data_IF_664013127165
#
_entry.id   IF_664013127165
#
_cell.length_a   1.000
_cell.length_b   1.000
_cell.length_c   1.000
_cell.angle_alpha   90.00
_cell.angle_beta   90.00
_cell.angle_gamma   90.00
#
_symmetry.space_group_name_H-M   'P 1'
#
loop_
_entity.id
_entity.type
_entity.pdbx_description
1 polymer ?
#
# COMPACT_ATOMS: atom_id res chain seq x y z
N UNK A 1 16.95 15.20 -14.69
CA UNK A 1 16.25 14.18 -14.16
C UNK A 1 15.60 14.68 -12.70
N UNK A 2 14.29 13.82 -12.16
CA UNK A 2 13.72 14.07 -11.58
C UNK A 2 13.97 12.96 -10.36
N UNK A 3 14.65 13.63 -8.86
CA UNK A 3 14.93 12.68 -8.13
C UNK A 3 14.40 12.26 -7.22
N UNK A 4 13.12 12.86 -6.89
CA UNK A 4 12.17 12.52 -5.29
C UNK A 4 11.36 13.22 -6.15
N UNK A 5 10.17 12.83 -5.06
CA UNK A 5 9.01 13.00 -4.71
C UNK A 5 8.39 13.43 -2.99
N UNK A 6 7.85 13.86 -2.73
CA UNK A 6 7.30 14.06 -1.97
C UNK A 6 6.16 13.62 -1.08
N UNK A 7 6.25 12.88 -0.06
CA UNK A 7 4.86 11.96 0.56
C UNK A 7 3.96 13.34 0.79
N UNK A 8 2.77 12.44 1.36
CA UNK A 8 1.54 13.64 1.60
C UNK A 8 1.73 14.04 2.87
N UNK A 9 1.63 15.48 3.72
CA UNK A 9 1.51 15.90 4.76
C UNK A 9 0.62 14.69 6.10
N UNK A 10 1.89 14.87 7.01
CA UNK A 10 1.64 13.71 8.30
C UNK A 10 1.43 14.53 9.27
N UNK A 11 0.86 14.07 9.84
CA UNK A 11 0.13 14.33 11.60
C UNK A 11 1.06 13.17 12.26
N UNK A 12 1.74 13.93 13.32
CA UNK A 12 2.94 13.07 14.24
C UNK A 12 2.30 13.57 15.63
N UNK A 13 1.62 12.06 16.14
CA UNK A 13 1.38 12.85 17.60
C UNK A 13 1.29 11.15 18.77
N UNK A 14 1.47 11.32 19.83
CA UNK A 14 1.37 10.33 21.05
C UNK A 14 0.13 10.08 21.28
N UNK A 15 0.04 8.12 20.97
CA UNK A 15 -1.03 8.25 21.77
C UNK A 15 -1.24 7.69 24.30
N UNK A 16 -1.96 7.74 24.78
CA UNK A 16 -1.68 7.68 26.02
C UNK A 16 -0.36 6.64 26.57
N UNK A 17 -0.57 5.47 25.77
CA UNK A 17 0.62 4.47 26.14
C UNK A 17 2.23 4.66 25.80
N UNK A 18 2.15 6.02 24.48
CA UNK A 18 3.77 6.63 24.16
C UNK A 18 3.81 6.12 22.66
N UNK A 19 2.67 5.62 22.29
CA UNK A 19 2.90 4.82 21.13
C UNK A 19 2.91 6.16 19.68
N UNK A 20 3.15 5.76 19.13
CA UNK A 20 3.45 7.32 18.19
C UNK A 20 2.35 7.04 17.50
N UNK A 21 2.33 7.78 16.68
CA UNK A 21 0.55 7.88 15.64
C UNK A 21 0.99 9.04 15.00
N UNK A 22 1.05 7.73 13.26
CA UNK A 22 0.98 8.85 12.00
C UNK A 22 -0.23 8.95 11.08
N UNK A 23 -0.81 10.00 11.00
CA UNK A 23 -2.05 10.36 9.70
C UNK A 23 -2.15 10.80 8.85
N UNK A 24 -2.37 10.85 7.65
CA UNK A 24 -2.81 11.72 6.81
C UNK A 24 -3.53 13.15 7.37
N UNK A 25 -3.00 14.70 7.10
CA UNK A 25 -3.55 15.61 7.06
C UNK A 25 -5.03 15.41 6.60
N UNK A 26 -5.76 16.33 7.75
CA UNK A 26 -7.96 16.56 7.98
C UNK A 26 -7.65 17.05 6.35
N UNK A 27 -6.95 17.95 6.16
CA UNK A 27 -7.47 19.26 4.73
C UNK A 27 -7.37 17.97 3.48
N UNK A 28 -6.78 16.47 3.26
CA UNK A 28 -6.37 16.00 2.12
C UNK A 28 -7.82 15.58 1.95
N UNK A 29 -9.28 15.58 3.07
CA UNK A 29 -10.47 14.96 2.57
C UNK A 29 -11.37 15.82 1.65
N UNK A 30 -10.70 17.20 2.04
CA UNK A 30 -11.15 18.11 0.48
C UNK A 30 -11.27 17.73 -0.57
N UNK A 31 -10.07 17.45 -1.14
CA UNK A 31 -9.31 16.68 -2.22
C UNK A 31 -10.46 15.09 -2.21
N UNK A 32 -11.42 14.99 -1.40
CA UNK A 32 -12.51 13.84 -2.15
C UNK A 32 -13.52 14.37 -2.92
N UNK A 33 -13.44 13.37 -4.37
CA UNK A 33 -14.51 13.55 -5.20
C UNK A 33 -14.71 12.05 -5.39
N UNK A 34 -16.20 12.19 -5.89
CA UNK A 34 -17.04 10.88 -6.71
C UNK A 34 -16.68 9.23 -5.31
N UNK A 35 -17.42 9.38 -4.14
CA UNK A 35 -17.27 8.49 -3.47
C UNK A 35 -17.82 7.45 -4.14
N UNK A 36 -17.27 6.30 -3.81
CA UNK A 36 -17.72 4.41 -4.31
C UNK A 36 -17.70 4.01 -2.74
N UNK A 37 -19.17 3.43 -2.22
CA UNK A 37 -19.10 2.54 -0.83
C UNK A 37 -19.19 1.65 -1.85
N UNK A 38 -18.62 0.09 -0.68
CA UNK A 38 -19.15 -1.04 -1.06
C UNK A 38 -18.89 -1.27 0.32
N UNK A 39 -19.67 -2.43 1.38
CA UNK A 39 -19.98 -3.05 2.41
C UNK A 39 -20.25 -4.39 2.61
N UNK A 40 -20.01 -5.18 3.70
CA UNK A 40 -20.49 -6.47 3.71
C UNK A 40 -19.45 -7.29 2.95
N UNK A 41 -17.99 -7.12 2.59
CA UNK A 41 -17.85 -7.47 1.54
C UNK A 41 -17.11 -8.96 1.76
N UNK A 42 -17.28 -9.98 1.86
CA UNK A 42 -16.70 -11.11 2.47
C UNK A 42 -15.43 -11.84 1.28
N UNK A 43 -14.26 -11.82 1.97
CA UNK A 43 -13.22 -12.31 0.97
C UNK A 43 -12.87 -13.38 1.93
N UNK A 44 -13.22 -14.75 1.31
CA UNK A 44 -12.47 -16.26 1.59
C UNK A 44 -11.25 -16.07 1.15
N UNK A 45 -10.85 -17.84 1.71
CA UNK A 45 -9.36 -18.14 1.56
C UNK A 45 -9.31 -18.57 0.14
N UNK A 46 -8.06 -18.09 -0.23
CA UNK A 46 -7.22 -18.36 -1.70
C UNK A 46 -8.21 -17.53 -2.83
N UNK A 47 -9.46 -16.88 -2.43
CA UNK A 47 -10.32 -15.86 -3.28
C UNK A 47 -10.13 -14.47 -3.13
N UNK A 48 -10.04 -14.02 -5.31
CA UNK A 48 -9.77 -13.14 -5.36
C UNK A 48 -11.03 -12.15 -5.47
N UNK A 49 -11.30 -11.03 -4.91
CA UNK A 49 -12.64 -10.61 -5.37
C UNK A 49 -11.85 -9.13 -5.94
N UNK A 50 -12.13 -9.21 -7.22
CA UNK A 50 -12.56 -7.52 -8.00
C UNK A 50 -13.34 -6.83 -7.32
N UNK A 51 -13.13 -5.59 -6.88
CA UNK A 51 -13.54 -4.33 -6.98
C UNK A 51 -13.99 -3.19 -8.45
N UNK A 52 -15.37 -4.13 -8.98
CA UNK A 52 -15.79 -3.47 -10.25
C UNK A 52 -16.20 -1.83 -9.83
N UNK A 53 -16.28 -0.72 -11.16
CA UNK A 53 -16.44 0.39 -10.61
C UNK A 53 -15.30 1.28 -9.59
N UNK A 54 -14.62 0.91 -9.16
CA UNK A 54 -13.04 1.79 -8.46
C UNK A 54 -12.43 1.17 -9.72
N UNK A 55 -11.36 2.71 -10.30
CA UNK A 55 -10.39 2.14 -11.18
C UNK A 55 -10.12 4.20 -11.00
N UNK A 56 -8.87 4.19 -11.55
CA UNK A 56 -7.85 5.51 -11.38
C UNK A 56 -6.82 5.62 -10.86
N UNK A 57 -5.98 7.02 -11.27
CA UNK A 57 -4.83 7.24 -11.00
C UNK A 57 -4.88 7.95 -9.57
N UNK A 58 -5.50 8.09 -9.51
CA UNK A 58 -5.57 9.62 -8.43
C UNK A 58 -6.84 8.41 -6.99
N UNK A 59 -6.55 7.91 -6.44
CA UNK A 59 -7.20 7.42 -5.62
C UNK A 59 -7.24 7.03 -3.94
N UNK A 60 -8.22 7.36 -2.99
CA UNK A 60 -7.88 6.99 -2.03
C UNK A 60 -8.90 6.18 -1.64
N UNK A 61 -8.75 5.21 -0.89
CA UNK A 61 -8.93 4.09 -0.29
C UNK A 61 -9.02 3.88 0.85
N UNK A 62 -10.13 3.59 1.91
CA UNK A 62 -10.39 3.90 2.84
C UNK A 62 -11.28 2.09 3.36
N UNK A 63 -10.32 1.94 4.04
CA UNK A 63 -11.37 0.09 4.76
C UNK A 63 -11.04 -0.29 6.36
N UNK A 64 -12.12 -0.73 6.93
CA UNK A 64 -11.93 -1.82 7.86
C UNK A 64 -12.38 -3.00 7.44
N UNK A 65 -11.38 -3.36 8.13
CA UNK A 65 -11.29 -5.00 7.97
C UNK A 65 -11.00 -6.17 9.29
N UNK A 66 -12.16 -6.52 9.35
CA UNK A 66 -12.30 -7.91 10.22
C UNK A 66 -11.44 -9.10 10.03
N UNK A 67 -9.86 -9.34 10.56
CA UNK A 67 -9.27 -10.30 10.50
C UNK A 67 -9.28 -11.11 11.20
N UNK A 68 -10.70 -10.94 11.98
CA UNK A 68 -10.71 -12.54 13.22
C UNK A 68 -10.45 -14.05 12.57
N UNK A 69 -10.79 -14.25 11.26
CA UNK A 69 -10.47 -15.30 11.21
C UNK A 69 -9.24 -15.64 10.06
N UNK A 70 -8.70 -14.76 9.88
CA UNK A 70 -7.68 -14.41 9.01
C UNK A 70 -5.97 -14.60 8.94
N UNK A 71 -5.04 -15.01 8.48
CA UNK A 71 -3.60 -14.76 8.93
C UNK A 71 -3.42 -13.62 8.11
N UNK A 72 -3.76 -13.25 6.71
CA UNK A 72 -3.14 -12.00 5.94
C UNK A 72 -4.67 -11.32 5.57
N UNK A 73 -3.90 -10.16 4.97
CA UNK A 73 -5.84 -9.61 4.41
C UNK A 73 -4.22 -8.91 3.00
N UNK A 74 -5.18 -8.85 1.90
CA UNK A 74 -4.09 -8.10 1.16
C UNK A 74 -4.91 -6.78 -0.24
N UNK A 75 -4.27 -6.42 -0.82
CA UNK A 75 -4.87 -5.83 -1.98
C UNK A 75 -3.77 -5.42 -3.21
N UNK A 76 -4.19 -5.99 -4.60
CA UNK A 76 -3.60 -5.71 -5.55
C UNK A 76 -4.02 -4.20 -6.51
N UNK A 77 -2.83 -3.61 -6.07
CA UNK A 77 -2.80 -1.91 -6.64
C UNK A 77 -2.32 -1.79 -7.90
N UNK A 78 -2.87 -1.02 -8.86
CA UNK A 78 -1.93 -0.80 -9.95
C UNK A 78 -1.46 -1.86 -11.07
N UNK A 79 -2.47 -2.76 -11.01
CA UNK A 79 -2.61 -4.21 -11.65
C UNK A 79 -3.35 -4.26 -12.92
N UNK A 80 -2.70 -4.89 -13.67
CA UNK A 80 -3.20 -4.86 -15.19
C UNK A 80 -4.46 -6.39 -15.12
N UNK A 81 -5.11 -6.53 -16.57
CA UNK A 81 -6.21 -7.35 -15.89
C UNK A 81 -5.84 -8.45 -16.08
N UNK A 82 -4.66 -9.04 -16.60
CA UNK A 82 -4.45 -10.23 -17.03
C UNK A 82 -2.88 -10.53 -15.39
N UNK A 83 -2.99 -9.89 -15.03
CA UNK A 83 -1.83 -9.54 -14.10
C UNK A 83 -0.78 -9.46 -14.02
N UNK A 84 0.40 -8.88 -15.34
CA UNK A 84 1.38 -8.99 -15.88
C UNK A 84 1.81 -7.97 -15.21
N UNK A 85 1.44 -6.82 -14.70
CA UNK A 85 1.76 -5.89 -13.74
C UNK A 85 0.72 -5.86 -12.74
N UNK A 86 1.56 -6.07 -11.50
CA UNK A 86 0.50 -6.00 -10.21
C UNK A 86 1.52 -5.57 -9.09
N UNK A 87 0.94 -4.18 -8.20
CA UNK A 87 2.02 -4.15 -7.13
C UNK A 87 0.70 -4.47 -5.55
N UNK A 88 1.39 -5.71 -5.11
CA UNK A 88 0.82 -6.20 -3.65
C UNK A 88 1.06 -5.74 -2.57
N UNK A 89 -0.17 -5.28 -1.67
CA UNK A 89 -0.03 -4.65 -0.63
C UNK A 89 -0.29 -5.74 0.30
N UNK A 90 0.38 -6.26 0.96
CA UNK A 90 -0.45 -7.55 2.37
C UNK A 90 0.17 -6.95 3.69
N UNK A 91 -0.80 -7.39 4.27
CA UNK A 91 -1.05 -7.08 6.06
C UNK A 91 -0.90 -8.52 6.73
N UNK A 92 -0.04 -8.99 7.02
CA UNK A 92 0.52 -10.26 7.65
C UNK A 92 0.07 -10.46 9.41
N UNK A 93 -0.66 -10.55 9.66
CA UNK A 93 -1.19 -10.78 11.09
C UNK A 93 -0.11 -11.89 12.47
N UNK A 94 0.51 -12.87 11.34
CA UNK A 94 1.36 -13.63 12.02
C UNK A 94 3.02 -13.30 12.08
N UNK A 95 3.28 -12.90 11.22
CA UNK A 95 4.31 -12.06 10.84
C UNK A 95 4.58 -10.64 11.26
N UNK A 96 3.42 -9.96 11.73
CA UNK A 96 3.30 -8.74 12.61
C UNK A 96 3.90 -7.59 11.30
N UNK A 97 3.44 -7.95 10.28
CA UNK A 97 4.18 -6.85 9.29
C UNK A 97 3.09 -6.31 8.14
N UNK A 98 3.69 -5.28 7.40
CA UNK A 98 3.04 -5.27 6.28
C UNK A 98 4.00 -5.35 5.22
N UNK A 99 3.67 -5.56 4.19
CA UNK A 99 4.76 -5.66 2.70
C UNK A 99 3.78 -5.23 1.85
N UNK A 100 5.08 -4.18 0.82
CA UNK A 100 4.93 -3.79 -0.35
C UNK A 100 5.51 -4.59 -1.17
N UNK A 101 4.85 -5.74 -1.89
CA UNK A 101 5.81 -6.40 -3.45
C UNK A 101 5.44 -5.79 -4.49
N UNK A 102 6.81 -5.33 -4.97
CA UNK A 102 6.54 -4.44 -6.50
C UNK A 102 7.01 -5.34 -7.03
N UNK A 103 7.72 -6.65 -6.96
CA UNK A 103 8.51 -7.22 -8.34
C UNK A 103 8.04 -7.24 -9.53
N UNK A 104 6.61 -7.36 -9.57
CA UNK A 104 5.83 -6.96 -11.02
C UNK A 104 5.37 -5.62 -11.00
N UNK A 105 5.88 -4.97 -10.37
CA UNK A 105 4.80 -3.05 -10.63
C UNK A 105 5.08 -2.84 -12.05
N UNK A 106 6.07 -3.30 -12.69
CA UNK A 106 6.74 -2.97 -14.43
C UNK A 106 6.90 -3.98 -15.21
N UNK A 107 6.67 -3.94 -16.32
CA UNK A 107 7.18 -4.83 -17.90
C UNK A 107 8.19 -4.06 -17.81
N UNK A 108 8.99 -3.42 -17.39
CA UNK A 108 10.12 -2.79 -18.15
C UNK A 108 11.02 -2.98 -17.24
N UNK A 109 11.72 -3.79 -17.49
CA UNK A 109 13.22 -4.21 -16.65
C UNK A 109 14.28 -3.86 -16.44
N UNK A 110 14.66 -2.47 -16.98
CA UNK A 110 15.28 -1.50 -17.04
C UNK A 110 15.00 -0.62 -15.57
N UNK A 111 13.58 -0.91 -15.27
CA UNK A 111 13.08 0.35 -13.73
C UNK A 111 14.14 -0.99 -12.46
N UNK A 112 14.69 -0.48 -12.22
CA UNK A 112 15.44 -0.67 -10.54
C UNK A 112 15.67 -0.17 -9.28
N UNK A 113 14.62 -0.82 -8.22
CA UNK A 113 14.53 -0.14 -7.00
C UNK A 113 16.12 -1.01 -6.09
N UNK A 114 16.44 -0.33 -5.55
CA UNK A 114 17.40 -0.36 -4.76
C UNK A 114 16.98 0.24 -3.06
N UNK A 115 17.55 -1.16 -2.22
CA UNK A 115 17.91 -0.85 -0.87
C UNK A 115 18.75 -0.20 -0.41
N UNK A 116 18.24 0.76 0.33
CA UNK A 116 19.30 2.04 0.55
C UNK A 116 20.16 1.49 1.72
N UNK A 117 21.11 1.14 1.14
CA UNK A 117 21.83 0.50 3.25
C UNK A 117 22.74 2.09 3.28
N UNK A 118 22.93 2.01 4.82
CA UNK A 118 22.72 3.22 5.26
C UNK A 118 24.42 3.16 5.13
N UNK A 119 25.13 2.04 5.00
CA UNK A 119 26.69 1.92 4.61
C UNK A 119 27.28 2.56 3.63
N UNK A 120 28.01 3.93 4.04
CA UNK A 120 28.13 5.20 2.77
C UNK A 120 29.63 4.45 2.61
N UNK A 121 30.34 3.54 3.79
CA UNK A 121 31.57 2.78 3.83
C UNK A 121 32.23 2.15 2.66
N UNK A 122 31.39 1.22 1.96
CA UNK A 122 31.79 0.07 1.39
C UNK A 122 31.19 0.64 -0.43
N UNK A 123 31.76 0.55 -1.30
CA UNK A 123 31.41 0.66 -2.25
C UNK A 123 30.82 -0.61 -2.99
N UNK A 124 30.23 -1.59 -2.48
CA UNK A 124 29.27 -2.35 -2.57
C UNK A 124 27.76 -1.55 -3.51
N UNK A 125 27.30 -2.46 -4.69
CA UNK A 125 26.21 -2.01 -5.26
C UNK A 125 25.34 -2.45 -4.63
N UNK A 126 24.06 -1.24 -4.32
CA UNK A 126 23.05 -1.61 -3.15
C UNK A 126 22.02 -2.66 -3.86
N UNK A 127 21.75 -3.49 -3.19
CA UNK A 127 21.08 -4.85 -3.87
C UNK A 127 19.40 -4.29 -4.27
N UNK A 128 19.30 -4.72 -5.33
CA UNK A 128 18.22 -4.77 -6.05
C UNK A 128 16.63 -4.80 -4.79
N UNK A 129 15.45 -3.91 -4.84
CA UNK A 129 14.62 -4.46 -3.95
C UNK A 129 13.44 -4.60 -4.43
N UNK A 130 12.90 -5.89 -4.60
CA UNK A 130 11.19 -6.17 -4.58
C UNK A 130 10.34 -6.03 -3.98
N UNK A 131 10.75 -5.63 -2.98
CA UNK A 131 9.49 -5.72 -1.67
C UNK A 131 10.17 -4.61 -0.57
N UNK A 132 9.31 -4.01 -0.13
CA UNK A 132 9.34 -2.87 1.32
C UNK A 132 8.46 -3.74 2.34
N UNK A 133 8.88 -4.14 3.70
CA UNK A 133 8.45 -4.25 4.71
C UNK A 133 8.45 -3.42 5.83
N UNK A 134 7.46 -3.49 6.45
CA UNK A 134 7.20 -2.29 8.02
C UNK A 134 6.66 -3.13 8.90
N UNK A 135 7.54 -3.11 10.21
CA UNK A 135 6.45 -3.46 11.11
C UNK A 135 5.30 -2.82 11.30
N UNK A 136 4.14 -3.83 12.16
CA UNK A 136 2.94 -3.71 12.26
C UNK A 136 2.03 -5.08 12.87
N UNK A 137 1.84 -4.63 14.33
CA UNK A 137 1.58 -5.49 15.17
C UNK A 137 -0.14 -5.21 15.31
N UNK A 138 -1.38 -6.02 14.88
CA UNK A 138 -2.71 -5.53 15.04
C UNK A 138 -2.98 -6.66 16.57
N UNK A 139 -3.57 -5.61 17.03
CA UNK A 139 -4.14 -6.52 18.49
C UNK A 139 -5.26 -7.79 18.19
N UNK A 140 -5.44 -8.58 19.67
CA UNK A 140 -6.35 -9.80 19.17
C UNK A 140 -7.32 -9.87 18.81
N UNK A 141 -8.30 -8.57 19.08
CA UNK A 141 -9.51 -8.27 18.55
C UNK A 141 -9.93 -7.03 17.79
N UNK A 142 -8.69 -6.61 17.26
CA UNK A 142 -8.53 -5.14 16.67
C UNK A 142 -8.43 -5.22 15.09
N UNK A 143 -10.03 -4.66 14.83
CA UNK A 143 -9.70 -4.48 13.39
C UNK A 143 -8.78 -3.85 12.74
N UNK A 144 -8.47 -4.30 11.13
CA UNK A 144 -7.47 -3.36 10.47
C UNK A 144 -8.13 -2.41 9.73
N UNK A 145 -7.75 -1.45 10.08
CA UNK A 145 -8.18 0.21 9.35
C UNK A 145 -6.82 0.72 8.65
N UNK A 146 -7.13 0.60 7.16
CA UNK A 146 -6.47 0.97 6.16
C UNK A 146 -6.84 2.51 5.73
N UNK A 147 -5.54 3.15 5.05
CA UNK A 147 -6.28 4.44 4.42
C UNK A 147 -5.03 4.57 3.23
N UNK A 148 -5.21 4.15 1.98
CA UNK A 148 -4.42 4.09 0.96
C UNK A 148 -4.53 5.26 -0.07
N UNK A 149 -2.86 5.75 -0.34
CA UNK A 149 -3.41 6.63 -1.56
C UNK A 149 -2.52 6.93 -2.20
N UNK A 150 -2.90 6.64 -3.67
CA UNK A 150 -2.41 6.49 -4.69
C UNK A 150 -2.68 7.72 -5.59
N UNK A 151 -1.54 7.84 -6.10
CA UNK A 151 -1.18 9.00 -7.11
C UNK A 151 -0.35 8.80 -8.09
N UNK A 152 -0.69 8.33 -8.92
CA UNK A 152 0.11 8.10 -10.35
C UNK A 152 1.59 6.63 -9.72
N UNK A 153 2.54 7.46 -9.70
CA UNK A 153 3.49 6.54 -9.08
C UNK A 153 4.05 6.68 -7.77
N UNK A 154 3.22 6.78 -6.64
CA UNK A 154 3.29 6.83 -5.60
C UNK A 154 1.64 6.00 -4.88
N UNK A 155 2.47 5.14 -3.73
CA UNK A 155 1.88 4.57 -3.41
C UNK A 155 2.10 4.44 -1.81
N UNK A 156 1.26 5.37 -0.82
CA UNK A 156 1.02 5.49 0.97
C UNK A 156 0.30 4.94 1.07
N UNK A 157 1.04 3.68 2.23
CA UNK A 157 -0.16 2.88 3.19
C UNK A 157 -0.26 3.93 4.80
N UNK A 158 -1.57 3.41 5.16
CA UNK A 158 -1.54 4.16 6.10
C UNK A 158 -2.00 2.80 7.08
N UNK A 159 -2.03 2.03 8.17
CA UNK A 159 -3.00 1.20 9.13
C UNK A 159 -2.88 1.67 10.06
N UNK A 160 -4.40 1.68 10.77
CA UNK A 160 -4.50 2.08 12.22
C UNK A 160 -3.96 3.09 12.79
N UNK A 161 -3.51 4.63 12.23
CA UNK A 161 -2.82 5.65 12.48
C UNK A 161 -1.50 5.67 12.93
N UNK A 162 -0.78 4.38 13.25
CA UNK A 162 0.43 4.11 13.99
C UNK A 162 1.26 3.32 13.25
N UNK A 163 1.65 3.16 11.49
CA UNK A 163 2.36 2.87 10.13
C UNK A 163 2.00 3.27 9.16
N UNK A 164 3.24 4.15 8.63
CA UNK A 164 2.74 4.00 7.18
C UNK A 164 4.10 4.13 6.57
N UNK A 165 3.82 3.15 5.37
CA UNK A 165 5.02 2.55 3.90
C UNK A 165 4.03 3.68 3.03
N UNK A 166 5.70 4.07 2.39
CA UNK A 166 5.57 4.34 0.84
C UNK A 166 6.80 4.19 -0.20
N UNK A 167 5.58 3.85 -0.98
CA UNK A 167 6.64 3.41 -2.43
C UNK A 167 6.37 3.91 -3.42
N UNK A 168 7.34 4.42 -3.94
CA UNK A 168 6.75 4.42 -5.48
C UNK A 168 6.98 2.72 -6.47
N UNK A 169 6.48 2.69 -7.53
CA UNK A 169 6.14 2.32 -8.64
C UNK A 169 5.55 2.67 -9.73
N UNK A 170 5.89 1.97 -10.89
CA UNK A 170 6.27 2.09 -12.47
C UNK A 170 5.76 1.70 -13.67
N UNK A 171 4.21 1.49 -13.32
CA UNK A 171 3.50 0.57 -14.20
C UNK A 171 3.74 1.58 -15.40
N UNK A 172 3.89 0.14 -16.57
CA UNK A 172 4.00 0.69 -18.35
C UNK A 172 3.22 0.45 -19.26
N UNK A 173 2.02 -0.47 -18.54
CA UNK A 173 0.92 -0.86 -19.70
C UNK A 173 -0.09 0.34 -19.02
N UNK A 174 -0.33 0.80 -20.26
CA UNK A 174 -2.03 1.34 -20.09
C UNK A 174 -3.24 1.10 -19.51
N UNK A 175 -3.21 -0.30 -19.12
CA UNK A 175 -3.98 -0.88 -18.38
C UNK A 175 -3.39 -1.28 -17.26
N UNK A 176 -3.04 -1.40 -16.76
CA UNK A 176 -2.49 -1.52 -15.51
C UNK A 176 -2.51 0.48 -14.70
N UNK A 177 -2.64 1.53 -15.60
CA UNK A 177 -2.46 3.03 -14.95
C UNK A 177 -3.32 3.07 -13.74
N UNK A 178 -5.37 2.64 -14.82
CA UNK A 178 -5.95 2.69 -14.10
C UNK A 178 -6.19 1.57 -12.85
N UNK A 179 -6.30 2.02 -11.97
CA UNK A 179 -6.38 1.15 -10.89
C UNK A 179 -7.45 0.15 -10.73
N UNK A 180 -7.33 -1.04 -10.92
CA UNK A 180 -8.36 -1.79 -10.65
C UNK A 180 -8.60 -3.20 -9.36
N UNK A 181 -8.62 -2.42 -8.22
CA UNK A 181 -8.56 -3.35 -6.99
C UNK A 181 -8.60 -4.45 -7.07
N UNK A 182 -8.08 -5.45 -6.51
CA UNK A 182 -8.42 -6.91 -6.04
C UNK A 182 -7.72 -7.34 -4.60
N UNK A 183 -9.13 -7.97 -3.88
CA UNK A 183 -8.98 -7.86 -2.10
C UNK A 183 -8.33 -9.62 -2.91
N UNK A 184 -7.53 -10.06 -1.59
CA UNK A 184 -7.35 -11.59 -1.20
C UNK A 184 -6.93 -11.68 0.41
#
# INVERSE_FOLDING_TARGET
>A
GWTGTMTLPRVLSLASDGTLLIQPVEELKQLRTNPRVQRDIEVGDGLRLRLNDIEGTELEIAATVDMSGATTFGLKVMASPGGEEETTIEFNRAEENITIDFAKSSQDTSIKHYKRTMNFMTKEANPIATNQVAPFKLGGNEELKIQIFIDRSIIEVFANGRQCVTQRVYPTRPDSQPWRGVFF
#
